data_IF_533522507727
#
_entry.id   IF_533522507727
#
_cell.length_a   1.000
_cell.length_b   1.000
_cell.length_c   1.000
_cell.angle_alpha   90.00
_cell.angle_beta   90.00
_cell.angle_gamma   90.00
#
_symmetry.space_group_name_H-M   'P 1'
#
loop_
_entity.id
_entity.type
_entity.pdbx_description
1 polymer ?
#
# COMPACT_ATOMS: atom_id res chain seq x y z
N UNK A 1 -5.21 20.58 -37.68
CA UNK A 1 -3.57 20.91 -37.13
C UNK A 1 -3.91 19.99 -35.87
N UNK A 2 -2.70 19.05 -35.78
CA UNK A 2 -2.80 18.33 -34.35
C UNK A 2 -1.80 18.92 -33.71
N UNK A 3 -2.42 19.35 -32.13
CA UNK A 3 -1.19 20.25 -31.20
C UNK A 3 -0.51 18.73 -31.05
N UNK A 4 0.90 19.07 -31.33
CA UNK A 4 1.92 18.49 -30.63
C UNK A 4 2.03 18.51 -29.45
N UNK A 5 1.23 17.78 -28.43
CA UNK A 5 1.70 17.71 -27.11
C UNK A 5 3.02 17.56 -26.77
N UNK A 6 4.01 18.54 -26.19
CA UNK A 6 5.54 18.46 -26.36
C UNK A 6 4.76 17.35 -25.06
N UNK A 7 6.45 15.83 -25.22
CA UNK A 7 6.00 15.15 -24.53
C UNK A 7 7.26 15.50 -23.62
N UNK A 8 5.87 15.42 -21.79
CA UNK A 8 6.95 15.59 -20.72
C UNK A 8 7.82 15.30 -20.19
N UNK A 9 9.28 15.73 -19.98
CA UNK A 9 10.18 14.82 -19.41
C UNK A 9 10.15 13.99 -18.48
N UNK A 10 10.67 13.08 -17.93
CA UNK A 10 10.66 11.95 -16.86
C UNK A 10 11.13 12.84 -15.54
N UNK A 11 12.01 13.65 -15.11
CA UNK A 11 11.69 14.54 -14.06
C UNK A 11 10.32 15.46 -13.87
N UNK A 12 10.16 15.78 -14.91
CA UNK A 12 8.39 16.45 -14.62
C UNK A 12 7.09 15.50 -14.83
N UNK A 13 7.52 14.28 -14.94
CA UNK A 13 6.21 12.99 -14.71
C UNK A 13 6.62 12.62 -13.57
N UNK A 14 7.98 12.14 -12.80
CA UNK A 14 8.16 11.77 -11.90
C UNK A 14 7.21 11.92 -10.56
N UNK A 15 6.69 10.87 -10.47
CA UNK A 15 5.76 10.73 -8.82
C UNK A 15 4.24 11.64 -9.45
N UNK A 16 3.98 11.25 -10.07
CA UNK A 16 2.59 12.21 -10.73
C UNK A 16 1.53 11.21 -10.48
N UNK A 17 1.87 10.07 -10.68
CA UNK A 17 0.88 8.99 -10.49
C UNK A 17 0.94 8.18 -8.96
N UNK A 18 1.81 8.63 -8.27
CA UNK A 18 1.80 8.21 -6.75
C UNK A 18 1.20 9.13 -5.86
N UNK A 19 0.27 8.34 -4.34
CA UNK A 19 -0.23 8.71 -3.45
C UNK A 19 0.63 9.37 -2.58
N UNK A 20 1.28 10.32 -3.36
CA UNK A 20 2.20 10.95 -1.63
C UNK A 20 1.81 12.01 -1.42
N UNK A 21 2.77 13.03 -0.92
CA UNK A 21 2.61 14.28 0.07
C UNK A 21 1.66 15.28 -0.90
N UNK A 22 1.60 15.64 -2.09
CA UNK A 22 0.95 16.64 -2.60
C UNK A 22 -0.71 15.83 -2.93
N UNK A 23 -0.89 14.62 -3.41
CA UNK A 23 -2.08 13.70 -3.60
C UNK A 23 -2.72 13.65 -2.37
N UNK A 24 -2.25 13.69 -1.03
CA UNK A 24 -2.38 13.34 0.11
C UNK A 24 -3.16 14.69 0.82
N UNK A 25 -1.89 15.86 1.03
CA UNK A 25 -2.69 17.07 1.36
C UNK A 25 -4.16 17.78 0.35
N UNK A 26 -4.12 17.06 -0.51
CA UNK A 26 -5.56 17.62 -1.29
C UNK A 26 -7.21 16.82 -1.28
N UNK A 27 -6.48 15.76 -0.70
CA UNK A 27 -7.57 14.66 -0.69
C UNK A 27 -7.90 14.06 0.57
N UNK A 28 -7.19 14.30 1.61
CA UNK A 28 -7.01 14.07 3.43
C UNK A 28 -7.58 15.44 3.70
N UNK A 29 -8.28 15.33 5.34
CA UNK A 29 -7.94 16.49 6.08
C UNK A 29 -6.71 16.48 6.69
N UNK A 30 -6.65 17.83 7.29
CA UNK A 30 -4.81 18.25 7.77
C UNK A 30 -4.89 17.42 8.94
N UNK A 31 -6.24 16.85 9.83
CA UNK A 31 -6.07 15.68 11.01
C UNK A 31 -5.17 15.30 10.56
N UNK A 32 -6.12 13.95 9.39
CA UNK A 32 -5.75 12.79 9.11
C UNK A 32 -4.88 12.56 8.30
N UNK A 33 -3.78 13.55 7.51
CA UNK A 33 -2.70 13.86 6.96
C UNK A 33 -1.82 13.85 7.76
N UNK A 34 -2.03 14.51 8.37
CA UNK A 34 -0.80 14.83 9.89
C UNK A 34 -0.23 13.34 11.00
N UNK A 35 -1.23 12.46 10.66
CA UNK A 35 -1.68 11.31 11.60
C UNK A 35 -1.16 10.26 10.59
N UNK A 36 -1.46 10.33 9.18
CA UNK A 36 -1.11 9.34 8.24
C UNK A 36 0.87 10.00 7.90
N UNK A 37 1.05 11.17 7.66
CA UNK A 37 2.28 10.96 7.90
C UNK A 37 3.36 10.66 8.67
N UNK A 38 2.98 10.69 10.25
CA UNK A 38 3.18 10.22 11.38
C UNK A 38 3.53 8.48 11.03
N UNK A 39 2.27 7.81 11.08
CA UNK A 39 2.47 6.57 10.30
C UNK A 39 3.56 5.64 9.33
N UNK A 40 3.44 6.62 8.31
CA UNK A 40 4.79 6.79 7.45
C UNK A 40 5.77 6.56 7.79
N UNK A 41 6.41 7.85 8.73
CA UNK A 41 7.88 8.47 9.12
C UNK A 41 8.15 7.42 10.19
N UNK A 42 6.92 7.18 11.01
CA UNK A 42 7.39 5.64 11.77
C UNK A 42 7.56 4.60 11.94
N UNK A 43 7.17 4.01 10.57
CA UNK A 43 7.23 2.56 9.70
C UNK A 43 6.11 1.99 10.72
N UNK A 44 4.75 2.59 11.15
CA UNK A 44 4.26 1.99 11.59
C UNK A 44 2.67 1.35 10.92
N UNK A 45 1.66 0.63 11.50
CA UNK A 45 0.50 0.21 11.01
C UNK A 45 -0.53 1.42 10.68
N UNK A 46 -1.38 1.91 9.84
CA UNK A 46 -1.96 2.75 9.87
C UNK A 46 -3.21 2.82 10.71
N UNK A 47 -3.37 3.88 11.47
CA UNK A 47 -4.57 3.85 12.68
C UNK A 47 -6.00 3.87 12.23
N UNK A 48 -6.95 2.50 12.66
CA UNK A 48 -7.92 2.23 12.01
C UNK A 48 -9.08 3.20 12.32
N UNK A 49 -8.95 4.06 12.97
CA UNK A 49 -9.57 5.57 12.73
C UNK A 49 -9.63 6.39 11.43
N UNK A 50 -8.09 6.68 11.02
CA UNK A 50 -8.27 7.17 9.90
C UNK A 50 -8.48 6.28 8.56
N UNK A 51 -8.23 4.84 8.63
CA UNK A 51 -8.38 4.62 7.65
C UNK A 51 -9.32 4.17 6.49
N UNK A 52 -11.19 4.72 6.97
CA UNK A 52 -11.74 4.45 6.18
C UNK A 52 -11.69 6.46 5.18
N UNK A 53 -11.24 7.37 5.55
CA UNK A 53 -10.93 8.51 5.17
C UNK A 53 -9.71 8.34 4.09
N UNK A 54 -8.58 7.56 4.61
CA UNK A 54 -7.29 7.38 3.92
C UNK A 54 -7.72 6.44 2.50
N UNK A 55 -8.46 5.48 2.87
CA UNK A 55 -8.91 4.73 1.38
C UNK A 55 -10.07 5.71 0.59
N UNK A 56 -10.80 6.01 0.88
CA UNK A 56 -12.00 7.34 0.12
C UNK A 56 -11.01 8.05 -0.52
N UNK A 57 -10.12 8.94 0.20
CA UNK A 57 -9.41 9.85 0.07
C UNK A 57 -8.30 9.00 -1.28
N UNK A 58 -8.21 8.48 -1.34
CA UNK A 58 -7.10 6.93 -2.47
C UNK A 58 -8.12 6.56 -3.12
N UNK A 59 -8.79 6.23 -2.72
CA UNK A 59 -9.79 5.73 -4.23
C UNK A 59 -10.28 6.97 -5.26
N UNK A 60 -10.56 8.13 -3.98
CA UNK A 60 -10.94 9.50 -5.06
C UNK A 60 -9.81 9.48 -6.32
N UNK A 61 -8.80 9.82 -5.46
CA UNK A 61 -7.43 10.01 -6.22
C UNK A 61 -7.40 9.27 -7.05
N UNK A 62 -7.59 8.04 -7.41
CA UNK A 62 -7.15 7.09 -8.11
C UNK A 62 -8.27 7.37 -9.65
N UNK A 63 -9.26 7.36 -8.92
CA UNK A 63 -10.61 7.66 -10.28
C UNK A 63 -10.16 8.69 -10.70
N UNK A 64 -9.74 9.93 -10.09
CA UNK A 64 -9.47 11.07 -10.78
C UNK A 64 -7.96 11.42 -11.89
N UNK A 65 -7.37 9.89 -11.63
CA UNK A 65 -6.51 9.52 -12.51
C UNK A 65 -6.97 8.69 -14.00
N UNK A 66 -8.51 7.82 -13.62
CA UNK A 66 -9.14 6.82 -13.96
C UNK A 66 -9.18 5.72 -14.25
N UNK A 67 -8.21 5.43 -12.98
CA UNK A 67 -8.82 4.09 -12.63
C UNK A 67 -10.00 3.44 -12.46
N UNK A 68 -10.25 1.87 -12.35
CA UNK A 68 -11.76 1.85 -12.36
C UNK A 68 -11.31 0.29 -11.68
N UNK A 69 -10.30 -0.08 -11.51
CA UNK A 69 -9.83 -1.30 -10.45
C UNK A 69 -8.64 -1.19 -9.59
N UNK A 70 -8.44 -1.43 -8.21
CA UNK A 70 -7.32 -1.53 -7.49
C UNK A 70 -6.78 -2.96 -7.28
N UNK A 71 -5.96 -3.19 -6.67
CA UNK A 71 -4.74 -4.19 -6.23
C UNK A 71 -3.67 -4.23 -5.29
N UNK A 72 -4.16 -5.20 -4.38
CA UNK A 72 -3.04 -5.21 -3.27
C UNK A 72 -2.13 -5.98 -3.91
N UNK A 73 -0.97 -5.20 -3.96
CA UNK A 73 0.24 -5.51 -4.80
C UNK A 73 1.48 -6.04 -3.46
N UNK A 74 1.94 -7.59 -3.88
CA UNK A 74 2.84 -7.97 -2.96
C UNK A 74 4.02 -8.96 -3.63
N UNK A 75 4.91 -8.93 -2.76
CA UNK A 75 5.99 -10.33 -3.77
C UNK A 75 6.13 -11.22 -2.61
N UNK A 76 5.43 -12.27 -3.22
CA UNK A 76 6.14 -13.65 -2.63
C UNK A 76 6.98 -13.86 -2.22
N UNK A 77 7.65 -14.88 -0.96
CA UNK A 77 8.70 -15.31 -1.31
C UNK A 77 9.33 -16.04 -2.50
N UNK A 78 8.06 -16.71 -3.48
CA UNK A 78 8.67 -17.42 -4.74
C UNK A 78 9.65 -16.21 -5.72
N UNK A 79 9.99 -14.70 -5.13
CA UNK A 79 10.26 -13.83 -6.14
C UNK A 79 9.54 -13.80 -7.43
N UNK A 80 8.18 -13.85 -7.98
CA UNK A 80 7.14 -13.70 -8.39
C UNK A 80 6.26 -12.23 -8.36
N UNK A 81 5.86 -11.41 -8.51
CA UNK A 81 5.05 -10.66 -8.14
C UNK A 81 3.96 -10.95 -8.21
N UNK A 82 2.79 -10.90 -7.05
CA UNK A 82 1.18 -11.35 -7.07
C UNK A 82 0.61 -10.29 -6.51
N UNK A 83 -0.75 -9.92 -7.21
CA UNK A 83 -1.81 -9.11 -6.53
C UNK A 83 -3.37 -9.53 -7.07
N UNK A 84 -3.87 -9.22 -5.76
CA UNK A 84 -5.26 -9.51 -5.87
C UNK A 84 -6.07 -8.14 -6.74
N UNK A 85 -6.90 -8.31 -8.03
CA UNK A 85 -7.27 -7.58 -8.58
C UNK A 85 -8.87 -7.35 -8.19
N UNK A 86 -9.45 -5.74 -8.00
CA UNK A 86 -11.21 -6.02 -7.47
C UNK A 86 -11.41 -4.64 -8.45
N UNK A 87 -12.42 -4.88 -8.69
CA UNK A 87 -12.91 -3.66 -9.20
C UNK A 87 -13.23 -2.73 -8.10
N UNK A 88 -13.60 -1.16 -8.32
CA UNK A 88 -14.29 -0.32 -7.28
C UNK A 88 -15.51 -0.25 -7.28
N UNK A 89 -16.36 -0.82 -8.06
CA UNK A 89 -17.66 -1.40 -8.35
C UNK A 89 -18.18 -2.14 -7.09
N UNK A 90 -19.14 -1.77 -6.30
CA UNK A 90 -20.13 -2.84 -5.79
C UNK A 90 -21.60 -1.97 -5.70
N UNK A 91 -22.77 -2.96 -5.82
CA UNK A 91 -23.52 -3.31 -6.03
C UNK A 91 -24.01 -3.03 -4.65
N UNK A 92 -25.04 -1.37 -4.93
CA UNK A 92 -26.27 -1.55 -4.03
C UNK A 92 -27.88 -1.35 -4.87
N UNK A 93 -27.94 -1.75 -4.46
CA UNK A 93 -29.88 -2.49 -4.06
C UNK A 93 -30.05 -3.09 -5.97
N UNK A 94 -30.95 -3.10 -6.57
CA UNK A 94 -31.24 -3.89 -7.59
C UNK A 94 -30.78 -3.44 -8.68
N UNK A 95 -30.75 -1.84 -8.89
CA UNK A 95 -30.42 -1.11 -10.01
C UNK A 95 -29.18 -0.46 -10.03
N UNK A 96 -28.49 -0.41 -8.61
CA UNK A 96 -27.48 0.67 -8.46
C UNK A 96 -26.05 0.05 -8.23
N UNK A 97 -25.01 0.66 -8.59
CA UNK A 97 -23.93 0.65 -8.48
C UNK A 97 -23.09 1.51 -7.74
N UNK A 98 -22.29 1.54 -6.42
CA UNK A 98 -21.50 2.99 -6.17
C UNK A 98 -19.60 2.70 -6.40
N UNK A 99 -19.20 3.31 -5.88
CA UNK A 99 -17.37 3.03 -6.00
C UNK A 99 -16.94 3.01 -5.01
N UNK A 100 -16.07 1.97 -4.58
CA UNK A 100 -15.75 1.74 -3.06
C UNK A 100 -14.31 1.25 -2.73
N UNK A 101 -13.86 1.72 -1.96
CA UNK A 101 -13.00 1.40 -1.20
C UNK A 101 -12.82 1.23 0.48
N UNK A 102 -13.25 0.37 1.29
CA UNK A 102 -13.22 0.47 2.08
C UNK A 102 -11.83 0.46 2.83
N UNK A 103 -11.82 0.96 4.66
CA UNK A 103 -10.74 1.08 5.21
C UNK A 103 -10.15 0.03 6.14
N UNK A 104 -11.46 -0.97 5.51
CA UNK A 104 -10.75 -2.51 5.96
C UNK A 104 -9.85 -2.96 5.13
N UNK A 105 -9.86 -2.61 3.99
CA UNK A 105 -9.21 -3.16 2.88
C UNK A 105 -7.92 -2.59 3.23
N UNK A 106 -7.40 -1.68 3.53
CA UNK A 106 -6.32 -0.99 3.75
C UNK A 106 -5.38 -1.76 5.08
N UNK A 107 -6.51 -2.05 6.21
CA UNK A 107 -5.51 -2.41 7.58
C UNK A 107 -5.68 -3.79 7.46
N UNK A 108 -6.41 -4.53 7.14
CA UNK A 108 -6.20 -5.79 6.92
C UNK A 108 -7.26 -6.66 5.41
N UNK A 109 -7.08 -6.26 4.16
CA UNK A 109 -7.42 -7.13 3.17
C UNK A 109 -8.12 -8.43 3.65
N UNK A 110 -9.39 -8.50 2.81
CA UNK A 110 -9.84 -9.87 3.17
C UNK A 110 -9.09 -11.01 3.08
N UNK A 111 -9.63 -12.35 3.91
CA UNK A 111 -9.14 -13.24 3.73
C UNK A 111 -9.22 -14.24 2.54
N UNK A 112 -7.79 -14.27 1.76
CA UNK A 112 -7.71 -14.38 0.55
C UNK A 112 -6.85 -16.06 0.52
N UNK A 113 -7.57 -16.80 -0.63
CA UNK A 113 -6.58 -18.06 -0.77
C UNK A 113 -5.87 -17.61 -2.19
N UNK A 114 -4.56 -17.44 -1.73
CA UNK A 114 -3.64 -16.97 -3.09
C UNK A 114 -2.92 -18.36 -3.60
N UNK A 115 -2.86 -18.76 -4.85
CA UNK A 115 -2.00 -20.15 -5.41
C UNK A 115 -0.97 -19.43 -5.84
N UNK A 116 0.29 -19.55 -5.32
CA UNK A 116 1.31 -19.29 -5.47
C UNK A 116 2.50 -20.35 -6.25
N UNK A 117 3.23 -20.05 -7.45
CA UNK A 117 3.93 -20.95 -8.34
C UNK A 117 5.08 -21.32 -7.13
N UNK A 118 5.45 -22.52 -6.95
CA UNK A 118 6.66 -23.14 -6.46
C UNK A 118 7.93 -22.68 -6.98
N UNK A 119 9.15 -22.56 -6.56
CA UNK A 119 10.41 -22.48 -6.95
C UNK A 119 10.70 -23.63 -8.40
N UNK A 120 10.29 -23.82 -9.50
CA UNK A 120 10.58 -24.15 -10.49
C UNK A 120 9.99 -25.79 -10.50
N UNK A 121 9.03 -25.68 -9.33
CA UNK A 121 8.00 -27.25 -9.07
C UNK A 121 6.58 -27.18 -9.91
N UNK A 122 6.14 -27.93 -10.24
CA UNK A 122 4.84 -27.88 -10.82
C UNK A 122 3.83 -27.83 -10.41
N UNK A 123 3.85 -27.39 -9.12
CA UNK A 123 2.46 -27.58 -7.98
C UNK A 123 2.63 -25.49 -7.50
N UNK A 124 1.16 -25.72 -7.66
CA UNK A 124 1.31 -24.37 -7.13
C UNK A 124 0.86 -24.82 -5.81
N UNK A 125 1.50 -23.91 -4.49
CA UNK A 125 1.38 -23.40 -3.23
C UNK A 125 -0.01 -22.85 -3.09
N UNK A 126 -0.63 -22.99 -2.44
CA UNK A 126 -2.06 -22.20 -1.70
C UNK A 126 -2.15 -22.04 -0.57
N UNK A 127 -1.56 -20.56 -0.71
CA UNK A 127 -1.40 -20.28 1.13
C UNK A 127 -3.19 -19.61 0.83
N UNK A 128 -3.26 -19.20 2.32
CA UNK A 128 -4.76 -18.03 2.78
C UNK A 128 -4.19 -17.19 3.84
N UNK A 129 -3.89 -16.03 3.99
CA UNK A 129 -3.67 -15.40 4.51
C UNK A 129 -4.46 -13.46 4.15
N UNK A 130 -4.02 -13.11 5.29
CA UNK A 130 -4.43 -11.23 5.40
C UNK A 130 -3.27 -10.52 4.13
N UNK A 131 -3.52 -9.81 3.28
CA UNK A 131 -2.89 -8.50 2.84
C UNK A 131 -3.11 -7.56 3.84
N UNK A 132 -2.76 -6.79 4.23
CA UNK A 132 -2.09 -5.23 4.90
C UNK A 132 -1.29 -4.60 3.95
N UNK A 133 -1.92 -2.97 3.78
CA UNK A 133 -1.35 -2.00 2.92
C UNK A 133 -0.21 -1.79 4.36
N UNK A 134 1.23 -1.63 3.40
CA UNK A 134 2.34 -0.95 3.68
C UNK A 134 2.59 0.35 3.57
N UNK A 135 2.18 1.74 4.40
CA UNK A 135 2.06 2.99 4.51
C UNK A 135 3.41 3.25 4.04
N UNK A 136 4.38 2.94 4.16
CA UNK A 136 5.86 3.40 3.87
C UNK A 136 6.32 3.02 2.75
N UNK A 137 5.43 2.58 1.75
CA UNK A 137 5.37 2.42 -0.04
C UNK A 137 4.33 3.04 -0.52
N UNK A 138 4.25 3.99 -1.14
CA UNK A 138 3.15 5.18 -2.07
C UNK A 138 2.33 4.00 -2.58
N UNK A 139 1.16 4.22 -2.60
CA UNK A 139 0.53 3.47 -3.82
C UNK A 139 0.42 4.39 -5.11
N UNK A 140 0.07 3.59 -6.31
CA UNK A 140 0.28 4.20 -7.61
C UNK A 140 -0.72 3.80 -8.74
N UNK A 141 -0.95 4.22 -9.40
CA UNK A 141 -1.59 4.02 -10.22
C UNK A 141 -1.17 3.97 -12.06
N UNK A 142 -1.52 2.76 -12.30
CA UNK A 142 -1.05 1.88 -13.35
C UNK A 142 -1.95 1.36 -14.48
N UNK A 143 -2.26 1.64 -15.83
CA UNK A 143 -3.11 1.48 -16.37
C UNK A 143 -4.41 1.29 -16.31
N UNK A 144 -5.25 2.51 -15.36
CA UNK A 144 -6.71 2.02 -15.34
C UNK A 144 -6.49 1.35 -13.70
N UNK A 145 -5.41 1.13 -13.01
CA UNK A 145 -5.66 0.17 -12.08
C UNK A 145 -4.64 0.96 -11.06
N UNK A 146 -5.54 1.22 -9.78
CA UNK A 146 -4.81 1.76 -8.27
C UNK A 146 -4.01 0.80 -7.82
N UNK A 147 -2.83 0.62 -7.88
CA UNK A 147 -1.51 -0.36 -7.04
C UNK A 147 -1.45 0.03 -5.71
N UNK A 148 -1.85 -0.91 -4.31
CA UNK A 148 -1.47 -0.45 -3.06
C UNK A 148 -0.71 -1.63 -2.43
N UNK A 149 1.31 -1.53 -2.06
CA UNK A 149 1.62 -1.97 -1.85
C UNK A 149 1.51 -2.92 -0.93
N UNK A 150 1.95 -4.05 -0.43
CA UNK A 150 0.77 -4.55 1.18
C UNK A 150 1.62 -5.69 1.35
N UNK A 151 1.49 -5.69 2.64
CA UNK A 151 2.78 -7.05 2.84
C UNK A 151 1.41 -8.54 3.19
N UNK A 152 2.01 -9.71 2.76
CA UNK A 152 0.91 -10.34 2.73
C UNK A 152 1.63 -11.80 4.08
N UNK A 153 0.42 -11.91 5.29
CA UNK A 153 0.42 -12.47 6.52
C UNK A 153 -0.51 -13.66 6.22
N UNK A 154 0.14 -15.14 7.05
CA UNK A 154 -0.85 -15.64 6.71
C UNK A 154 -1.96 -15.84 8.28
N UNK A 155 -2.55 -16.63 7.99
CA UNK A 155 -3.95 -16.64 9.20
C UNK A 155 -2.95 -17.35 10.41
N UNK A 156 -1.92 -17.87 10.35
CA UNK A 156 -1.20 -18.55 12.15
C UNK A 156 -0.14 -17.07 12.29
N UNK A 157 -0.05 -16.11 11.49
CA UNK A 157 0.97 -14.99 11.49
C UNK A 157 2.33 -14.98 10.77
N UNK A 158 2.50 -16.03 10.29
CA UNK A 158 3.49 -16.18 9.08
C UNK A 158 3.59 -15.20 8.28
N UNK A 159 4.94 -14.65 7.98
CA UNK A 159 5.02 -13.57 6.88
C UNK A 159 5.22 -14.80 5.65
N UNK A 160 4.45 -14.28 4.36
CA UNK A 160 4.16 -14.98 3.07
C UNK A 160 4.89 -14.26 1.81
N UNK A 161 5.34 -13.00 2.45
CA UNK A 161 6.07 -11.83 1.04
C UNK A 161 7.32 -11.62 1.69
N UNK A 162 7.94 -11.24 0.88
CA UNK A 162 9.70 -10.82 1.22
C UNK A 162 10.01 -9.18 1.92
N UNK A 163 8.76 -8.60 2.15
CA UNK A 163 9.10 -7.36 2.13
C UNK A 163 8.64 -6.81 4.19
N UNK A 164 7.43 -7.79 4.37
CA UNK A 164 7.48 -7.97 5.99
C UNK A 164 8.54 -8.58 6.62
N UNK A 165 9.47 -9.60 6.11
CA UNK A 165 10.77 -9.79 6.92
C UNK A 165 11.74 -8.68 6.95
N UNK A 166 11.89 -7.95 5.63
CA UNK A 166 12.68 -6.86 5.45
C UNK A 166 12.72 -5.35 6.27
N UNK A 167 10.87 -5.32 6.93
CA UNK A 167 10.24 -4.56 7.55
C UNK A 167 10.72 -4.40 8.73
N UNK A 168 10.52 -5.70 9.58
CA UNK A 168 10.93 -6.29 10.71
C UNK A 168 12.02 -6.08 11.21
N UNK A 169 13.20 -6.57 9.79
CA UNK A 169 14.76 -6.39 10.66
C UNK A 169 14.86 -4.34 10.71
N UNK A 170 14.25 -3.87 9.68
CA UNK A 170 14.25 -2.53 9.94
C UNK A 170 14.06 -1.67 11.16
N UNK A 171 12.85 -2.53 11.53
CA UNK A 171 12.41 -1.99 12.87
C UNK A 171 13.19 -2.57 13.91
N UNK A 172 14.08 -3.68 14.41
CA UNK A 172 14.60 -3.96 14.65
C UNK A 172 15.78 -3.29 15.01
N UNK A 173 16.84 -2.92 14.28
CA UNK A 173 18.09 -2.31 13.87
C UNK A 173 17.74 -0.93 14.24
N UNK A 174 16.66 -0.38 14.02
CA UNK A 174 16.58 1.35 14.49
C UNK A 174 16.48 1.18 16.39
N UNK A 175 15.42 -0.06 16.30
CA UNK A 175 15.03 0.04 18.15
C UNK A 175 17.05 -0.10 19.02
N UNK A 176 17.66 -1.00 18.02
CA UNK A 176 19.04 -1.29 18.53
C UNK A 176 19.47 -0.06 18.78
N UNK A 177 20.07 0.22 17.14
CA UNK A 177 20.64 1.44 17.13
C UNK A 177 20.30 2.87 18.00
N UNK A 178 19.12 2.91 18.19
CA UNK A 178 18.68 4.05 19.27
C UNK A 178 19.47 3.15 20.69
N UNK A 179 19.15 2.34 20.86
CA UNK A 179 19.57 2.28 22.49
C UNK A 179 20.94 2.47 22.57
N UNK A 180 21.86 1.74 21.70
CA UNK A 180 23.16 2.53 21.33
C UNK A 180 22.95 4.22 21.84
N UNK A 181 22.59 4.84 20.50
CA UNK A 181 22.99 6.08 20.55
C UNK A 181 22.68 6.77 21.63
N UNK A 182 21.77 6.36 22.61
CA UNK A 182 21.14 6.62 23.73
C UNK A 182 22.40 6.51 24.63
N UNK A 183 23.52 5.68 24.90
CA UNK A 183 24.46 5.40 25.66
C UNK A 183 25.21 6.65 25.50
N UNK A 184 25.68 7.19 24.24
CA UNK A 184 26.67 8.02 23.79
C UNK A 184 25.50 10.10 24.12
N UNK A 185 24.69 9.82 24.43
CA UNK A 185 23.88 10.56 25.36
C UNK A 185 23.21 11.44 23.49
N UNK A 186 23.10 10.68 22.69
CA UNK A 186 22.55 11.26 21.71
C UNK A 186 20.93 10.47 21.27
N UNK A 187 19.96 11.74 21.05
CA UNK A 187 18.79 10.86 20.72
C UNK A 187 18.46 10.91 19.61
N UNK A 188 17.45 10.18 18.76
CA UNK A 188 17.05 10.02 17.59
C UNK A 188 15.63 10.06 16.84
N UNK A 189 14.66 10.21 16.31
CA UNK A 189 13.31 9.44 16.07
C UNK A 189 13.27 8.66 15.53
N UNK A 190 14.76 8.62 14.14
CA UNK A 190 14.99 7.17 13.48
C UNK A 190 15.86 7.30 12.89
N UNK A 191 16.26 5.99 13.16
CA UNK A 191 17.69 5.73 12.10
C UNK A 191 18.07 5.57 10.45
N UNK A 192 16.59 4.50 10.39
CA UNK A 192 16.62 4.23 9.13
C UNK A 192 15.32 4.42 8.50
#
# INVERSE_FOLDING_TARGET
MESTKEKATPAETFGEYIFGDAAMKKYLTAKTYDSLRRTIDEGKQIDPEISAEVAEAMKNWAISLGATHYTHWFQPLTGTTAGKHEAFLDFCGKDGAIMRLSGKNLVVGEPDASSFPTDGARATCAARGYTAWDPTSPAFVKEGTLFIPAVFVSYTGETLDKKAPLLKSITALNTQTKRILKLFGTSCKKVF
#
